data_IF_385724424985
#
_entry.id   IF_385724424985
#
_cell.length_a   1.000
_cell.length_b   1.000
_cell.length_c   1.000
_cell.angle_alpha   90.00
_cell.angle_beta   90.00
_cell.angle_gamma   90.00
#
_symmetry.space_group_name_H-M   'P 1'
#
loop_
_entity.id
_entity.type
_entity.pdbx_description
1 polymer ?
#
# COMPACT_ATOMS: atom_id res chain seq x y z
N UNK A 1 61.00 56.65 5.87
CA UNK A 1 60.27 56.59 7.46
C UNK A 1 58.92 57.62 7.32
N UNK A 2 57.78 56.73 7.74
CA UNK A 2 57.18 56.90 8.67
C UNK A 2 56.22 58.43 8.40
N UNK A 3 54.83 57.94 8.08
CA UNK A 3 53.42 58.38 8.74
C UNK A 3 52.89 59.28 8.50
N UNK A 4 51.18 59.34 8.67
CA UNK A 4 50.02 59.96 8.57
C UNK A 4 49.38 60.71 7.44
N UNK A 5 48.20 59.68 7.19
CA UNK A 5 46.61 60.16 7.51
C UNK A 5 45.89 61.32 6.90
N UNK A 6 44.55 60.57 6.59
CA UNK A 6 43.58 61.06 6.50
C UNK A 6 43.37 61.89 5.18
N UNK A 7 42.49 61.86 4.55
CA UNK A 7 40.98 62.44 4.17
C UNK A 7 40.24 61.59 2.88
N UNK A 8 39.07 61.17 3.40
CA UNK A 8 37.63 60.74 2.73
C UNK A 8 36.28 61.06 3.52
N UNK A 9 36.07 61.83 3.25
CA UNK A 9 34.56 61.89 3.40
C UNK A 9 33.81 61.51 2.01
N UNK A 10 32.20 61.63 2.06
CA UNK A 10 31.43 61.52 2.90
C UNK A 10 30.23 61.34 2.33
N UNK A 11 29.41 60.34 3.03
CA UNK A 11 27.92 60.05 2.65
C UNK A 11 27.39 59.97 1.73
N UNK A 12 27.14 57.86 1.29
CA UNK A 12 25.82 58.28 0.45
C UNK A 12 24.90 56.99 1.73
N UNK A 13 23.58 57.29 2.41
CA UNK A 13 22.48 56.29 2.82
C UNK A 13 22.54 55.13 2.17
N UNK A 14 22.71 53.79 2.69
CA UNK A 14 22.27 52.47 2.35
C UNK A 14 20.96 52.00 3.01
N UNK A 15 19.89 52.56 2.51
CA UNK A 15 18.24 51.99 2.77
C UNK A 15 18.68 50.51 2.81
N UNK A 16 19.02 49.75 3.94
CA UNK A 16 18.84 48.45 4.19
C UNK A 16 16.84 48.14 4.95
N UNK A 17 15.89 47.53 4.41
CA UNK A 17 15.37 47.03 5.14
C UNK A 17 15.04 46.24 6.41
N UNK A 18 14.81 46.55 7.35
CA UNK A 18 14.53 45.75 8.22
C UNK A 18 13.53 45.21 8.62
N UNK A 19 13.63 43.85 9.04
CA UNK A 19 13.00 42.48 8.71
C UNK A 19 11.99 42.76 9.85
N UNK A 20 10.73 43.32 9.66
CA UNK A 20 9.70 43.44 10.17
C UNK A 20 9.61 42.25 11.12
N UNK A 21 10.03 41.40 12.24
CA UNK A 21 9.44 40.27 12.87
C UNK A 21 8.14 40.66 12.88
N UNK A 22 7.43 39.92 12.23
CA UNK A 22 5.89 38.98 12.09
C UNK A 22 5.54 38.95 13.85
N UNK A 23 4.69 39.78 14.49
CA UNK A 23 4.03 39.21 16.02
C UNK A 23 3.81 37.67 15.85
N UNK A 24 4.67 37.14 16.91
CA UNK A 24 3.75 35.59 16.69
C UNK A 24 2.66 36.22 17.39
N UNK A 25 1.35 35.74 16.67
CA UNK A 25 0.66 35.26 17.25
C UNK A 25 0.32 34.43 18.35
N UNK A 26 -0.49 34.94 19.55
CA UNK A 26 -0.58 33.68 20.62
C UNK A 26 -1.58 32.56 19.58
N UNK A 27 -0.84 31.61 19.74
CA UNK A 27 -1.48 30.35 19.59
C UNK A 27 -2.65 30.35 19.85
N UNK A 28 -3.73 29.97 19.85
CA UNK A 28 -4.77 29.32 20.86
C UNK A 28 -4.82 28.44 21.35
N UNK A 29 -5.22 27.97 22.51
CA UNK A 29 -4.36 27.35 23.31
C UNK A 29 -5.36 25.80 23.39
N UNK A 30 -6.15 25.78 22.30
CA UNK A 30 -6.77 24.36 22.47
C UNK A 30 -6.26 23.60 21.23
N UNK A 31 -5.36 23.92 20.73
CA UNK A 31 -4.34 22.60 19.56
C UNK A 31 -3.21 21.66 20.25
N UNK A 32 -3.45 20.67 20.83
CA UNK A 32 -2.15 19.58 21.08
C UNK A 32 -1.35 20.10 19.85
N UNK A 33 0.09 20.68 20.23
CA UNK A 33 1.29 20.54 19.14
C UNK A 33 1.83 18.93 18.47
N UNK A 34 1.74 18.97 17.60
CA UNK A 34 1.77 17.55 16.56
C UNK A 34 3.13 17.28 17.06
N UNK A 35 3.71 16.46 17.78
CA UNK A 35 5.21 16.22 17.74
C UNK A 35 5.68 15.13 16.45
N UNK A 36 6.76 15.07 16.76
CA UNK A 36 7.44 14.06 15.54
C UNK A 36 7.39 12.26 15.10
N UNK A 37 6.59 12.10 16.61
CA UNK A 37 5.72 10.68 16.61
C UNK A 37 4.31 10.91 15.70
N UNK A 38 3.86 11.47 16.54
CA UNK A 38 2.20 11.90 15.77
C UNK A 38 2.57 11.91 14.06
N UNK A 39 3.33 12.82 13.28
CA UNK A 39 3.34 12.75 12.04
C UNK A 39 4.17 11.85 11.91
N UNK A 40 5.10 10.74 12.02
CA UNK A 40 5.74 10.05 11.85
C UNK A 40 4.77 8.28 11.96
N UNK A 41 3.68 8.16 12.92
CA UNK A 41 2.39 7.43 13.04
C UNK A 41 2.04 7.53 11.61
N UNK A 42 1.36 9.00 11.96
CA UNK A 42 0.22 9.28 10.31
C UNK A 42 0.28 8.79 8.86
N UNK A 43 2.00 9.28 9.06
CA UNK A 43 2.25 8.46 7.63
C UNK A 43 2.42 7.22 7.59
N UNK A 44 2.54 6.41 8.41
CA UNK A 44 3.02 4.66 8.31
C UNK A 44 1.51 4.62 8.04
N UNK A 45 0.55 4.97 9.02
CA UNK A 45 -0.70 4.15 8.41
C UNK A 45 -1.17 4.91 7.57
N UNK A 46 -1.00 5.86 6.76
CA UNK A 46 -1.18 6.61 5.27
C UNK A 46 -0.73 5.80 4.33
N UNK A 47 0.69 5.13 4.79
CA UNK A 47 1.04 3.82 3.57
C UNK A 47 0.31 2.98 3.48
N UNK A 48 0.34 1.95 4.95
CA UNK A 48 -0.73 1.14 4.75
C UNK A 48 -1.87 1.20 4.03
N UNK A 49 -2.76 2.25 4.39
CA UNK A 49 -3.66 2.63 3.76
C UNK A 49 -3.43 2.12 2.01
N UNK A 50 -2.95 3.13 1.59
CA UNK A 50 -2.45 3.05 0.02
C UNK A 50 -1.75 1.48 -0.79
N UNK A 51 -1.29 0.58 0.29
CA UNK A 51 -0.51 -0.75 -0.01
C UNK A 51 -1.73 -1.41 0.00
N UNK A 52 -2.63 -1.25 0.69
CA UNK A 52 -4.18 -2.26 0.64
C UNK A 52 -4.91 -1.70 -0.48
N UNK A 53 -4.99 -0.35 -0.48
CA UNK A 53 -5.75 -0.10 -2.01
C UNK A 53 -5.08 -0.55 -3.12
N UNK A 54 -3.71 -0.08 -2.80
CA UNK A 54 -3.10 -0.63 -4.44
C UNK A 54 -3.31 -2.38 -4.91
N UNK A 55 -3.48 -2.81 -2.89
CA UNK A 55 -3.56 -4.60 -3.28
C UNK A 55 -4.84 -5.09 -3.75
N UNK A 56 -5.72 -4.56 -3.82
CA UNK A 56 -7.16 -4.80 -4.13
C UNK A 56 -7.48 -4.18 -5.90
N UNK A 57 -6.53 -3.40 -6.22
CA UNK A 57 -6.44 -3.29 -7.42
C UNK A 57 -5.35 -4.04 -8.21
N UNK A 58 -4.41 -4.72 -7.72
CA UNK A 58 -3.87 -6.02 -8.06
C UNK A 58 -4.53 -6.74 -8.34
N UNK A 59 -5.66 -7.44 -7.70
CA UNK A 59 -6.61 -8.39 -7.04
C UNK A 59 -7.52 -8.24 -7.99
N UNK A 60 -8.64 -7.28 -7.94
CA UNK A 60 -9.61 -7.32 -8.11
C UNK A 60 -9.57 -6.89 -9.92
N UNK A 61 -8.37 -6.18 -10.51
CA UNK A 61 -8.55 -5.53 -11.61
C UNK A 61 -7.50 -6.08 -12.40
N UNK A 62 -6.25 -6.14 -12.03
CA UNK A 62 -4.91 -6.77 -12.83
C UNK A 62 -4.94 -8.07 -12.83
N UNK A 63 -5.31 -8.47 -11.90
CA UNK A 63 -4.95 -10.13 -11.69
C UNK A 63 -6.67 -11.23 -12.64
N UNK A 64 -7.81 -10.64 -11.61
CA UNK A 64 -8.95 -10.99 -11.85
C UNK A 64 -9.21 -10.97 -13.66
N UNK A 65 -8.72 -9.99 -14.09
CA UNK A 65 -8.30 -9.57 -15.83
C UNK A 65 -7.65 -10.52 -16.20
N UNK A 66 -6.60 -10.72 -16.12
CA UNK A 66 -5.72 -11.78 -16.26
C UNK A 66 -6.19 -13.62 -16.38
N UNK A 67 -6.75 -13.56 -15.47
CA UNK A 67 -7.01 -14.68 -14.89
C UNK A 67 -8.30 -15.71 -15.86
N UNK A 68 -9.45 -14.51 -15.60
CA UNK A 68 -10.40 -14.58 -16.81
C UNK A 68 -9.92 -14.79 -18.51
N UNK A 69 -9.17 -13.77 -18.88
CA UNK A 69 -8.75 -13.90 -19.95
C UNK A 69 -7.88 -15.03 -20.02
N UNK A 70 -7.37 -15.79 -19.37
CA UNK A 70 -6.83 -17.44 -19.76
C UNK A 70 -7.78 -18.47 -19.60
N UNK A 71 -8.80 -18.40 -18.52
CA UNK A 71 -9.91 -19.33 -19.21
C UNK A 71 -10.74 -19.36 -20.03
N UNK A 72 -11.05 -17.74 -20.64
CA UNK A 72 -11.45 -17.72 -22.05
C UNK A 72 -10.93 -18.43 -23.04
N UNK A 73 -9.26 -18.01 -23.03
CA UNK A 73 -9.32 -18.64 -24.10
C UNK A 73 -8.51 -19.84 -24.06
N UNK A 74 -8.65 -20.86 -23.00
CA UNK A 74 -8.96 -22.30 -23.14
C UNK A 74 -9.89 -22.80 -23.46
N UNK A 75 -11.23 -22.55 -23.16
CA UNK A 75 -12.65 -22.51 -23.68
C UNK A 75 -12.53 -21.75 -24.94
N UNK A 76 -12.11 -21.29 -25.71
CA UNK A 76 -11.99 -20.63 -27.24
C UNK A 76 -11.16 -21.60 -27.77
N UNK A 77 -9.96 -22.44 -27.25
CA UNK A 77 -9.26 -23.09 -27.49
C UNK A 77 -10.06 -24.74 -27.89
N UNK A 78 -10.82 -25.01 -27.05
CA UNK A 78 -10.86 -26.41 -26.75
C UNK A 78 -12.72 -26.43 -27.63
N UNK A 79 -13.38 -25.10 -27.63
CA UNK A 79 -14.82 -25.03 -28.11
C UNK A 79 -14.18 -25.28 -29.66
N UNK A 80 -13.07 -24.86 -30.04
CA UNK A 80 -12.52 -24.88 -31.58
C UNK A 80 -11.95 -25.67 -32.20
N UNK A 81 -11.12 -26.97 -30.86
CA UNK A 81 -11.07 -27.87 -31.59
C UNK A 81 -12.03 -29.07 -31.39
N UNK A 82 -13.29 -28.79 -31.04
CA UNK A 82 -13.93 -29.22 -31.09
C UNK A 82 -15.22 -29.77 -32.61
N UNK A 83 -14.78 -28.12 -33.34
CA UNK A 83 -15.28 -27.77 -34.38
C UNK A 83 -14.25 -28.18 -35.63
N UNK A 84 -13.31 -28.88 -35.58
CA UNK A 84 -12.35 -29.24 -36.33
C UNK A 84 -12.73 -31.01 -37.27
N UNK A 85 -12.76 -31.04 -38.49
CA UNK A 85 -13.51 -32.25 -38.74
C UNK A 85 -12.01 -33.55 -38.76
N UNK A 86 -12.06 -34.29 -38.34
CA UNK A 86 -11.12 -35.64 -38.73
C UNK A 86 -9.82 -35.34 -37.28
N UNK A 87 -9.83 -34.50 -36.87
CA UNK A 87 -8.64 -34.40 -36.10
C UNK A 87 -7.74 -33.39 -36.14
N UNK A 88 -7.22 -32.85 -37.22
CA UNK A 88 -6.65 -31.97 -38.04
C UNK A 88 -6.91 -30.62 -38.15
N UNK A 89 -6.50 -29.53 -37.70
CA UNK A 89 -6.37 -27.96 -37.78
C UNK A 89 -6.37 -27.83 -39.47
N UNK A 90 -6.70 -27.52 -40.48
CA UNK A 90 -6.75 -27.27 -41.63
C UNK A 90 -5.49 -25.56 -41.79
N UNK A 91 -5.79 -24.46 -40.27
CA UNK A 91 -4.95 -23.85 -40.08
C UNK A 91 -4.29 -23.88 -38.92
N UNK A 92 -3.28 -22.56 -38.89
CA UNK A 92 -2.61 -22.43 -37.44
C UNK A 92 -3.63 -22.25 -36.13
N UNK A 93 -4.33 -22.91 -35.78
CA UNK A 93 -5.49 -22.72 -34.49
C UNK A 93 -4.64 -22.92 -33.03
N UNK A 94 -4.13 -23.99 -33.02
CA UNK A 94 -3.94 -24.12 -31.45
C UNK A 94 -2.11 -22.69 -31.42
N UNK A 95 -1.31 -22.63 -32.18
CA UNK A 95 -0.13 -21.49 -31.40
C UNK A 95 -0.36 -20.29 -31.27
N UNK A 96 -1.42 -19.60 -31.56
CA UNK A 96 -1.89 -18.12 -31.45
C UNK A 96 -2.33 -18.24 -29.99
N UNK A 97 -3.16 -19.56 -29.63
CA UNK A 97 -4.05 -19.42 -28.52
C UNK A 97 -3.00 -20.24 -27.53
N UNK A 98 -2.36 -20.81 -27.50
CA UNK A 98 -1.16 -21.43 -26.32
C UNK A 98 -0.39 -19.61 -26.56
N UNK A 99 0.31 -19.52 -27.28
CA UNK A 99 0.83 -17.99 -27.11
C UNK A 99 0.41 -16.84 -26.29
N UNK A 100 -1.32 -16.62 -26.11
CA UNK A 100 -1.98 -15.51 -25.74
C UNK A 100 -1.75 -16.20 -24.17
N UNK A 101 -2.37 -17.82 -23.97
CA UNK A 101 -2.81 -18.51 -22.58
C UNK A 101 -1.04 -18.32 -22.15
N UNK A 102 0.18 -18.50 -22.50
CA UNK A 102 1.13 -18.31 -22.15
C UNK A 102 1.42 -16.96 -21.98
N UNK A 103 0.94 -15.83 -22.06
CA UNK A 103 1.36 -14.24 -22.15
C UNK A 103 0.22 -13.97 -20.52
N UNK A 104 -1.06 -14.80 -20.47
CA UNK A 104 -1.74 -14.39 -19.20
C UNK A 104 -1.25 -15.26 -18.13
N UNK A 105 0.07 -16.41 -18.16
CA UNK A 105 0.26 -16.80 -17.10
C UNK A 105 1.09 -15.89 -16.32
N UNK A 106 1.99 -15.38 -17.30
CA UNK A 106 3.31 -14.73 -17.22
C UNK A 106 2.16 -12.90 -16.77
N UNK A 107 1.26 -12.52 -17.05
CA UNK A 107 0.80 -11.04 -16.62
C UNK A 107 0.30 -12.12 -14.79
N UNK A 108 -0.68 -13.18 -15.27
CA UNK A 108 -0.40 -13.57 -12.82
C UNK A 108 0.95 -13.78 -12.54
N UNK A 109 1.73 -13.86 -12.95
CA UNK A 109 2.92 -14.09 -12.31
C UNK A 109 3.69 -12.66 -11.76
N UNK A 110 3.32 -11.88 -12.59
CA UNK A 110 3.76 -10.34 -12.56
C UNK A 110 2.45 -9.59 -11.28
N UNK A 111 1.55 -10.37 -11.41
CA UNK A 111 0.56 -10.33 -10.04
C UNK A 111 1.24 -10.44 -8.77
N UNK A 112 1.52 -11.47 -9.10
CA UNK A 112 2.01 -12.47 -7.33
C UNK A 112 3.00 -11.99 -7.11
N UNK A 113 4.41 -11.35 -8.10
CA UNK A 113 5.45 -10.65 -7.81
C UNK A 113 4.90 -9.09 -7.01
N UNK A 114 3.95 -8.78 -7.48
CA UNK A 114 3.89 -7.10 -7.21
C UNK A 114 2.63 -7.81 -5.58
N UNK A 115 2.12 -8.52 -5.45
CA UNK A 115 1.39 -8.85 -4.42
C UNK A 115 2.58 -9.02 -2.90
N UNK A 116 3.52 -9.46 -3.66
CA UNK A 116 5.14 -10.26 -2.49
C UNK A 116 5.32 -9.11 -2.17
N UNK A 117 5.59 -8.25 -2.91
CA UNK A 117 6.61 -6.79 -2.96
C UNK A 117 5.70 -6.06 -1.80
N UNK A 118 4.09 -5.83 -2.04
CA UNK A 118 3.10 -4.87 -1.39
C UNK A 118 3.50 -5.34 -0.08
N UNK A 119 3.00 -6.84 0.01
CA UNK A 119 3.10 -7.57 2.17
C UNK A 119 4.19 -7.59 2.18
N UNK A 120 5.51 -7.45 1.86
CA UNK A 120 7.18 -7.30 2.49
C UNK A 120 6.94 -5.56 2.74
N UNK A 121 6.28 -4.84 1.92
CA UNK A 121 6.45 -3.17 2.41
C UNK A 121 5.37 -3.03 3.67
N UNK A 122 4.25 -3.62 3.45
CA UNK A 122 3.10 -3.77 4.81
C UNK A 122 3.86 -4.36 6.25
N UNK A 123 4.72 -5.45 5.98
CA UNK A 123 5.85 -5.63 7.06
C UNK A 123 6.54 -4.84 7.54
N UNK A 124 7.08 -3.90 6.63
CA UNK A 124 8.33 -2.89 6.88
C UNK A 124 7.78 -1.81 7.48
N UNK A 125 6.36 -1.04 7.40
CA UNK A 125 5.56 -0.09 7.90
C UNK A 125 5.23 -0.90 9.13
N UNK A 126 4.96 -1.82 9.79
CA UNK A 126 5.14 -2.60 10.51
C UNK A 126 6.01 -2.27 11.78
N UNK A 127 6.94 -2.96 11.12
CA UNK A 127 8.15 -3.29 12.19
C UNK A 127 9.08 -1.60 11.95
N UNK A 128 8.52 -0.59 11.19
CA UNK A 128 8.50 0.61 11.30
C UNK A 128 8.03 1.45 12.29
N UNK A 129 6.62 1.07 12.21
CA UNK A 129 5.81 1.38 13.77
C UNK A 129 6.53 1.10 15.11
N UNK A 130 6.30 -0.41 15.43
CA UNK A 130 7.27 -0.92 16.82
C UNK A 130 9.01 0.04 16.63
N UNK A 131 9.79 0.07 15.69
CA UNK A 131 10.66 0.82 15.74
C UNK A 131 10.46 2.68 16.35
N UNK A 132 9.55 3.00 15.65
CA UNK A 132 9.07 4.51 16.19
C UNK A 132 8.62 4.35 17.58
N UNK A 133 8.14 3.00 18.08
CA UNK A 133 7.73 2.78 19.79
C UNK A 133 8.50 2.82 20.90
N UNK A 134 9.86 1.89 20.17
CA UNK A 134 10.87 2.17 20.57
C UNK A 134 11.81 3.34 20.55
N UNK A 135 11.97 4.22 19.65
CA UNK A 135 12.35 5.22 19.86
C UNK A 135 11.52 6.86 20.51
N UNK A 136 10.23 6.58 20.99
CA UNK A 136 9.50 7.13 21.16
C UNK A 136 10.19 6.87 22.83
N UNK A 137 10.00 5.36 23.21
CA UNK A 137 10.21 5.45 24.66
C UNK A 137 11.25 6.05 25.15
N UNK A 138 12.46 5.67 24.49
CA UNK A 138 13.87 6.26 25.09
C UNK A 138 13.99 7.70 24.84
N UNK A 139 12.81 8.38 24.41
CA UNK A 139 13.21 9.88 24.08
C UNK A 139 11.98 10.62 25.10
N UNK A 140 11.04 10.10 25.31
CA UNK A 140 9.46 10.39 26.07
C UNK A 140 9.67 9.80 27.15
N UNK A 141 9.93 8.65 27.59
CA UNK A 141 9.74 7.37 28.48
C UNK A 141 8.10 7.05 28.54
N UNK A 142 8.32 5.67 28.81
CA UNK A 142 7.37 4.49 29.07
C UNK A 142 5.63 5.41 29.14
N UNK A 143 5.62 5.83 30.37
CA UNK A 143 4.10 7.12 30.69
C UNK A 143 3.81 7.56 29.34
N UNK A 144 3.96 8.19 28.67
CA UNK A 144 4.33 8.86 27.51
C UNK A 144 3.59 8.05 26.49
N UNK A 145 4.20 6.82 26.24
CA UNK A 145 4.15 6.37 25.13
C UNK A 145 2.94 5.28 25.47
N UNK A 146 2.43 4.89 26.49
CA UNK A 146 1.53 3.96 26.34
C UNK A 146 0.26 4.54 26.97
N UNK A 147 0.36 5.82 27.89
CA UNK A 147 -0.97 6.33 28.37
C UNK A 147 -0.79 7.55 28.05
N UNK A 148 -0.27 8.27 27.40
CA UNK A 148 -0.94 9.39 26.50
C UNK A 148 -1.64 9.48 25.46
N UNK A 149 -2.41 9.47 24.97
CA UNK A 149 -3.44 10.06 23.74
C UNK A 149 -2.17 10.78 22.39
N UNK A 150 -2.38 9.75 21.53
CA UNK A 150 -1.58 10.87 20.38
C UNK A 150 -2.42 11.63 19.76
N UNK A 151 -3.58 11.70 19.42
CA UNK A 151 -4.19 12.53 18.96
C UNK A 151 -5.80 12.59 20.15
N UNK A 152 -6.56 11.60 19.90
CA UNK A 152 -7.97 11.40 20.83
C UNK A 152 -7.60 10.43 21.63
N UNK A 153 -8.38 9.33 21.07
CA UNK A 153 -8.00 8.06 22.71
C UNK A 153 -6.79 7.13 22.69
N UNK A 154 -6.22 6.63 21.51
CA UNK A 154 -4.94 5.94 21.44
C UNK A 154 -3.71 6.41 21.53
N UNK A 155 -2.99 5.86 22.11
CA UNK A 155 -1.63 5.96 22.91
C UNK A 155 -1.13 5.36 21.39
N UNK A 156 0.41 5.63 21.11
CA UNK A 156 1.44 5.28 20.44
C UNK A 156 1.25 3.26 20.22
N UNK A 157 1.39 3.69 21.78
CA UNK A 157 1.94 1.99 21.94
C UNK A 157 0.77 1.03 21.49
N UNK A 158 -0.63 1.78 21.66
CA UNK A 158 -2.03 0.71 20.84
C UNK A 158 -2.06 1.19 19.47
N UNK A 159 -1.26 1.80 18.93
CA UNK A 159 -1.38 1.67 17.27
C UNK A 159 0.03 0.79 16.91
N UNK A 160 0.73 0.60 17.51
CA UNK A 160 1.79 0.03 17.53
C UNK A 160 1.41 -1.48 17.72
N UNK A 161 1.05 -2.02 19.17
CA UNK A 161 0.58 -3.20 19.12
C UNK A 161 -0.09 -3.77 18.14
N UNK A 162 -1.34 -3.22 17.74
CA UNK A 162 -3.07 -3.39 17.12
C UNK A 162 -2.94 -3.54 15.61
N UNK A 163 -1.65 -2.74 14.89
CA UNK A 163 -1.42 -2.71 13.62
C UNK A 163 -0.74 -4.51 12.98
N UNK A 164 0.11 -5.22 14.04
CA UNK A 164 0.52 -6.14 13.39
C UNK A 164 -0.69 -6.97 12.92
N UNK A 165 -1.90 -7.25 13.75
CA UNK A 165 -3.27 -7.71 13.18
C UNK A 165 -3.86 -7.79 11.83
N UNK A 166 -3.09 -6.44 11.46
CA UNK A 166 -3.71 -6.66 9.79
C UNK A 166 -2.73 -7.50 8.94
N UNK A 167 -1.57 -8.12 9.43
CA UNK A 167 -0.50 -9.01 8.44
C UNK A 167 -1.19 -10.38 7.98
N UNK A 168 -1.84 -10.89 8.98
CA UNK A 168 -2.56 -11.81 8.87
C UNK A 168 -3.38 -12.21 7.64
N UNK A 169 -4.43 -11.55 7.69
CA UNK A 169 -5.69 -12.03 6.94
C UNK A 169 -4.35 -11.36 5.28
N UNK A 170 -3.61 -10.41 4.83
CA UNK A 170 -3.33 -10.44 4.01
C UNK A 170 -2.03 -11.32 3.68
N UNK A 171 -1.78 -11.93 4.59
CA UNK A 171 -0.75 -13.40 4.40
C UNK A 171 -1.59 -14.33 3.66
N UNK A 172 -2.84 -14.45 4.60
CA UNK A 172 -3.43 -15.67 3.99
C UNK A 172 -4.26 -15.45 2.44
N UNK A 173 -4.47 -14.21 2.03
CA UNK A 173 -4.76 -13.32 0.81
C UNK A 173 -3.85 -13.60 0.16
N UNK A 174 -2.63 -13.60 -0.01
CA UNK A 174 -1.18 -13.60 -0.95
C UNK A 174 -1.42 -15.37 -1.23
N UNK A 175 -1.12 -16.18 0.02
CA UNK A 175 -1.18 -17.85 0.19
C UNK A 175 -2.07 -18.31 -1.34
N UNK A 176 -3.46 -17.67 -0.80
CA UNK A 176 -4.78 -17.77 -1.43
C UNK A 176 -4.41 -17.87 -3.02
N UNK A 177 -4.08 -16.32 -3.31
CA UNK A 177 -3.58 -16.05 -4.85
C UNK A 177 -2.91 -16.79 -5.20
N UNK A 178 -1.41 -17.42 -4.84
CA UNK A 178 -0.83 -17.74 -5.01
C UNK A 178 -0.99 -19.38 -5.35
N UNK A 179 -1.93 -19.93 -4.61
CA UNK A 179 -2.38 -21.25 -5.24
C UNK A 179 -3.25 -21.12 -6.41
N UNK A 180 -4.14 -20.38 -6.44
CA UNK A 180 -4.93 -19.93 -7.50
C UNK A 180 -4.51 -20.00 -8.94
N UNK A 181 -3.24 -19.05 -8.77
CA UNK A 181 -2.24 -18.93 -10.05
C UNK A 181 -1.68 -19.98 -10.38
N UNK A 182 -1.35 -21.28 -9.32
CA UNK A 182 -0.54 -22.64 -9.74
C UNK A 182 -1.70 -23.40 -10.03
N UNK A 183 -2.93 -23.35 -9.80
CA UNK A 183 -3.73 -24.10 -10.30
C UNK A 183 -4.39 -23.98 -11.92
N UNK A 184 -4.62 -22.64 -11.92
CA UNK A 184 -4.53 -21.68 -13.38
C UNK A 184 -3.32 -22.06 -14.25
N UNK A 185 -1.96 -22.11 -13.80
CA UNK A 185 -1.45 -22.73 -14.53
C UNK A 185 -1.55 -23.54 -15.75
N UNK A 186 -1.95 -25.25 -14.63
CA UNK A 186 -2.09 -26.15 -15.32
C UNK A 186 -2.79 -26.08 -16.53
N UNK A 187 -2.34 -26.28 -17.70
CA UNK A 187 -3.05 -26.77 -18.87
C UNK A 187 -3.90 -28.24 -19.31
N UNK A 188 -3.85 -28.36 -17.73
CA UNK A 188 -4.83 -29.56 -17.85
C UNK A 188 -6.04 -29.46 -16.61
N UNK A 189 -6.07 -28.17 -16.45
CA UNK A 189 -7.15 -27.51 -15.40
C UNK A 189 -8.20 -28.22 -16.08
N UNK A 190 -9.42 -28.70 -15.09
CA UNK A 190 -10.64 -28.86 -15.43
C UNK A 190 -11.75 -27.54 -15.75
N UNK A 191 -12.24 -27.42 -16.58
CA UNK A 191 -13.11 -25.70 -16.44
C UNK A 191 -13.68 -25.69 -15.30
N UNK A 192 -14.11 -26.49 -14.58
CA UNK A 192 -15.18 -26.67 -13.69
C UNK A 192 -14.30 -26.11 -12.81
N UNK A 193 -12.88 -26.75 -11.97
CA UNK A 193 -11.68 -26.01 -11.44
C UNK A 193 -11.04 -24.67 -11.56
N UNK A 194 -11.28 -24.86 -12.99
CA UNK A 194 -10.81 -23.12 -13.61
C UNK A 194 -12.15 -22.12 -13.20
N UNK A 195 -13.29 -22.19 -13.12
CA UNK A 195 -14.16 -21.60 -12.99
C UNK A 195 -14.44 -21.42 -11.43
N UNK A 196 -14.20 -22.19 -10.60
CA UNK A 196 -13.98 -22.06 -9.22
C UNK A 196 -13.07 -21.43 -8.75
N UNK A 197 -12.19 -21.43 -9.38
CA UNK A 197 -10.50 -21.09 -9.13
C UNK A 197 -10.83 -19.98 -9.03
N UNK A 198 -11.56 -18.87 -10.35
CA UNK A 198 -12.18 -17.53 -10.68
C UNK A 198 -12.55 -17.41 -9.58
N UNK A 199 -14.09 -17.79 -9.15
CA UNK A 199 -14.79 -17.42 -7.85
C UNK A 199 -14.17 -16.79 -6.30
N UNK A 200 -13.32 -18.30 -6.35
CA UNK A 200 -12.52 -18.01 -5.30
C UNK A 200 -11.36 -17.10 -5.17
N UNK A 201 -11.00 -16.74 -6.24
CA UNK A 201 -10.28 -15.69 -6.61
C UNK A 201 -10.96 -14.03 -5.91
N UNK A 202 -12.19 -13.79 -6.71
CA UNK A 202 -13.08 -12.49 -6.44
C UNK A 202 -13.77 -12.49 -5.33
N UNK A 203 -14.04 -13.63 -4.54
CA UNK A 203 -14.66 -13.59 -2.99
C UNK A 203 -13.85 -12.60 -2.62
N UNK A 204 -12.40 -12.89 -1.93
CA UNK A 204 -11.34 -12.36 -1.23
C UNK A 204 -11.80 -12.59 -0.04
N UNK A 205 -12.32 -13.70 0.53
CA UNK A 205 -12.82 -14.43 1.73
C UNK A 205 -11.91 -13.91 3.38
N UNK A 206 -10.68 -13.62 3.29
CA UNK A 206 -9.64 -13.07 4.02
C UNK A 206 -9.74 -11.81 4.17
N UNK A 207 -10.24 -10.88 3.48
CA UNK A 207 -10.28 -9.34 3.86
C UNK A 207 -11.69 -8.54 3.57
N UNK A 208 -12.60 -9.30 3.73
CA UNK A 208 -14.16 -8.98 3.67
C UNK A 208 -14.41 -8.08 5.55
N UNK A 209 -13.67 -8.76 6.59
CA UNK A 209 -14.21 -8.77 7.21
C UNK A 209 -12.88 -8.04 8.56
N UNK A 210 -11.33 -9.00 8.12
CA UNK A 210 -10.65 -8.74 8.71
C UNK A 210 -9.35 -7.60 7.59
N UNK A 211 -10.19 -6.91 6.67
CA UNK A 211 -9.08 -5.97 5.98
C UNK A 211 -9.07 -4.85 5.89
N UNK A 212 -8.17 -4.12 5.57
CA UNK A 212 -8.10 -2.54 6.09
C UNK A 212 -9.60 -2.05 6.21
N UNK A 213 -10.18 -1.92 5.53
CA UNK A 213 -11.63 -0.97 4.95
C UNK A 213 -12.44 -1.59 6.44
N UNK A 214 -12.64 -2.52 6.47
CA UNK A 214 -13.54 -2.91 7.86
C UNK A 214 -13.03 -2.83 9.36
N UNK A 215 -11.33 -3.18 9.49
CA UNK A 215 -11.12 -2.91 10.59
C UNK A 215 -10.65 -1.43 11.08
N UNK A 216 -9.65 -0.40 10.20
CA UNK A 216 -8.86 0.53 10.18
C UNK A 216 -9.33 1.75 10.21
N UNK A 217 -9.89 1.73 8.25
CA UNK A 217 -10.36 2.98 7.61
C UNK A 217 -10.91 3.41 8.63
N UNK A 218 -12.31 3.34 9.60
CA UNK A 218 -13.34 4.21 10.62
C UNK A 218 -12.29 4.53 11.97
N UNK A 219 -11.65 3.54 12.66
CA UNK A 219 -10.97 3.96 13.55
C UNK A 219 -9.70 4.83 13.15
N UNK A 220 -8.91 4.86 11.66
CA UNK A 220 -8.11 6.45 11.34
C UNK A 220 -8.71 7.19 11.36
N UNK A 221 -9.82 7.45 10.86
CA UNK A 221 -11.13 8.69 10.70
C UNK A 221 -10.93 9.16 11.80
N UNK A 222 -11.53 8.49 12.92
CA UNK A 222 -11.99 8.69 14.80
C UNK A 222 -10.75 9.44 15.11
N UNK A 223 -9.51 8.66 15.23
CA UNK A 223 -8.71 8.75 16.36
C UNK A 223 -6.98 9.29 15.50
N UNK A 224 -7.21 10.06 13.73
CA UNK A 224 -6.21 10.41 13.41
C UNK A 224 -5.97 11.32 12.56
N UNK A 225 -5.75 12.60 13.52
CA UNK A 225 -6.13 14.32 12.76
C UNK A 225 -5.92 14.47 11.53
N UNK A 226 -6.76 14.80 10.58
CA UNK A 226 -6.09 15.16 8.88
C UNK A 226 -6.20 13.81 8.08
N UNK A 227 -6.81 12.84 8.60
CA UNK A 227 -6.77 11.38 8.01
C UNK A 227 -6.84 11.99 6.17
N UNK A 228 -8.11 12.06 5.92
CA UNK A 228 -8.42 12.57 4.79
C UNK A 228 -7.76 13.99 3.66
N UNK A 229 -6.58 14.66 4.47
CA UNK A 229 -5.95 15.11 3.74
C UNK A 229 -4.94 15.03 2.78
N UNK A 230 -5.19 13.29 2.55
CA UNK A 230 -4.17 13.06 1.26
C UNK A 230 -5.30 12.10 0.33
N UNK A 231 -6.28 12.81 0.47
CA UNK A 231 -7.50 12.17 -1.19
C UNK A 231 -7.33 13.77 -1.58
#
# INVERSE_FOLDING_TARGET
MSRLASFKGPSTPSSSPVAKQQPKSPGSPSRPIESTYHRKTRTALQELRAITETWDDLVLIDGLKAARSLVDARTDLDNALELVPDGQPRTRLVGPRLALMEKRIAELDAVNAKLRKQFRRMNAVVDGLEALLVEAHKTKGWAWVSEEALWVTWSLEKFASAIPSLLTPYHRSLDTHLALVDILRSHSVSFEDARDALAKWAEQPWLEDDGWESVWEDLCAAEVERWDVSK
#
